data_IF_130314323417
#
_entry.id   IF_130314323417
#
_cell.length_a   1.000
_cell.length_b   1.000
_cell.length_c   1.000
_cell.angle_alpha   90.00
_cell.angle_beta   90.00
_cell.angle_gamma   90.00
#
_symmetry.space_group_name_H-M   'P 1'
#
loop_
_entity.id
_entity.type
_entity.pdbx_description
1 polymer ?
#
# COMPACT_ATOMS: atom_id res chain seq x y z
N UNK A 1 1.85 30.79 -14.50
CA UNK A 1 2.14 29.68 -13.67
C UNK A 1 0.89 29.09 -13.51
N UNK A 2 0.67 28.03 -13.87
CA UNK A 2 -0.47 26.80 -13.91
C UNK A 2 -0.49 26.14 -11.89
N UNK A 3 -0.73 26.78 -11.78
CA UNK A 3 -1.31 25.77 -10.13
C UNK A 3 -1.77 24.99 -10.24
N UNK A 4 -1.43 24.07 -9.82
CA UNK A 4 -2.00 22.25 -9.86
C UNK A 4 -2.55 22.31 -8.61
N UNK A 5 -3.61 22.82 -8.54
CA UNK A 5 -4.58 23.25 -7.62
C UNK A 5 -6.17 21.91 -8.00
N UNK A 6 -5.85 20.81 -7.06
CA UNK A 6 -6.81 20.52 -6.56
C UNK A 6 -7.43 18.67 -6.87
N UNK A 7 -5.76 17.97 -7.62
CA UNK A 7 -5.82 16.61 -7.84
C UNK A 7 -6.02 15.97 -6.43
N UNK A 8 -7.86 15.26 -5.55
CA UNK A 8 -7.70 14.49 -4.47
C UNK A 8 -6.57 13.39 -4.64
N UNK A 9 -5.38 13.48 -3.57
CA UNK A 9 -4.52 12.51 -3.26
C UNK A 9 -5.26 11.35 -3.04
N UNK A 10 -4.45 10.31 -4.04
CA UNK A 10 -5.13 8.98 -3.28
C UNK A 10 -5.15 8.67 -1.62
N UNK A 11 -6.00 8.72 -1.46
CA UNK A 11 -6.46 8.39 0.17
C UNK A 11 -6.54 6.80 0.44
N UNK A 12 -5.98 6.14 1.37
CA UNK A 12 -5.88 5.07 1.53
C UNK A 12 -6.30 4.90 2.92
N UNK A 13 -7.55 3.83 3.25
CA UNK A 13 -7.94 4.03 4.57
C UNK A 13 -7.79 2.72 4.95
N UNK A 14 -7.02 2.88 6.24
CA UNK A 14 -6.51 1.13 6.92
C UNK A 14 -7.24 1.26 8.44
N UNK A 15 -8.33 0.23 8.56
CA UNK A 15 -8.87 -0.26 9.85
C UNK A 15 -8.14 -0.87 10.82
N UNK A 16 -7.72 -0.59 11.62
CA UNK A 16 -7.00 -1.35 12.69
C UNK A 16 -7.95 -1.84 13.69
N UNK A 17 -8.21 -3.00 14.29
CA UNK A 17 -8.70 -3.53 15.63
C UNK A 17 -7.62 -4.46 16.19
N UNK A 18 -7.82 -4.32 17.67
CA UNK A 18 -7.48 -5.04 18.31
C UNK A 18 -7.57 -6.98 17.75
N UNK A 19 -7.25 -7.92 18.24
CA UNK A 19 -7.85 -8.89 18.56
C UNK A 19 -7.24 -9.56 19.93
N UNK A 20 -8.43 -9.91 21.12
CA UNK A 20 -7.97 -10.33 22.37
C UNK A 20 -7.49 -11.87 22.17
N UNK A 21 -8.48 -12.36 21.50
CA UNK A 21 -7.76 -13.64 21.54
C UNK A 21 -6.49 -14.25 20.91
N UNK A 22 -6.21 -13.52 20.14
CA UNK A 22 -4.80 -13.60 20.21
C UNK A 22 -3.25 -12.74 20.52
N UNK A 23 -4.04 -11.78 21.32
CA UNK A 23 -3.11 -10.66 21.72
C UNK A 23 -2.68 -9.75 20.76
N UNK A 24 -3.18 -9.57 19.62
CA UNK A 24 -2.46 -8.28 18.69
C UNK A 24 -3.67 -7.61 17.78
N UNK A 25 -2.60 -6.47 17.22
CA UNK A 25 -3.48 -5.53 16.41
C UNK A 25 -3.63 -6.23 15.47
N UNK A 26 -4.43 -6.05 14.49
CA UNK A 26 -5.03 -6.48 13.20
C UNK A 26 -5.31 -5.15 12.31
N UNK A 27 -4.59 -4.99 11.37
CA UNK A 27 -5.46 -3.87 9.89
C UNK A 27 -5.44 -4.39 8.88
N UNK A 28 -6.52 -4.08 8.66
CA UNK A 28 -6.95 -4.06 7.14
C UNK A 28 -8.14 -3.13 6.49
N UNK A 29 -7.70 -3.18 4.69
CA UNK A 29 -8.63 -1.64 4.08
C UNK A 29 -9.40 -2.72 3.03
N UNK A 30 -10.11 -1.94 2.84
CA UNK A 30 -11.07 -1.74 2.13
C UNK A 30 -10.42 -1.64 0.34
N UNK A 31 -9.44 -0.43 0.58
CA UNK A 31 -9.30 0.15 -0.50
C UNK A 31 -8.01 -0.39 -1.37
N UNK A 32 -7.57 -1.50 -0.16
CA UNK A 32 -6.05 -2.31 -0.87
C UNK A 32 -6.45 -3.80 -0.59
N UNK A 33 -6.95 -4.89 -1.44
CA UNK A 33 -7.05 -6.11 -1.75
C UNK A 33 -6.09 -7.00 -1.01
N UNK A 34 -6.27 -7.75 0.01
CA UNK A 34 -5.20 -8.22 0.59
C UNK A 34 -4.25 -7.87 1.48
N UNK A 35 -4.60 -6.47 2.01
CA UNK A 35 -4.03 -5.83 3.11
C UNK A 35 -4.66 -6.50 4.74
N UNK A 36 -4.02 -7.21 5.28
CA UNK A 36 -3.99 -8.49 6.57
C UNK A 36 -2.91 -8.07 7.02
N UNK A 37 -2.50 -7.83 8.26
CA UNK A 37 -1.06 -7.15 8.69
C UNK A 37 -1.39 -7.48 10.24
N UNK A 38 -0.61 -8.22 11.02
CA UNK A 38 -1.21 -8.29 12.56
C UNK A 38 0.16 -7.76 13.37
N UNK A 39 0.35 -7.43 14.62
CA UNK A 39 1.55 -6.80 15.15
C UNK A 39 0.98 -6.95 16.55
N UNK A 40 1.80 -6.59 17.24
CA UNK A 40 1.68 -7.09 19.25
C UNK A 40 0.98 -5.94 19.44
N UNK A 41 1.75 -4.52 18.95
CA UNK A 41 1.76 -3.19 19.52
C UNK A 41 1.19 -1.82 18.07
N UNK A 42 0.53 -1.02 18.55
CA UNK A 42 -0.23 -0.04 17.34
C UNK A 42 0.87 0.38 16.81
N UNK A 43 1.89 0.95 17.59
CA UNK A 43 3.48 1.37 17.23
C UNK A 43 3.93 0.88 15.67
N UNK A 44 4.18 -0.58 16.07
CA UNK A 44 4.61 -1.89 15.26
C UNK A 44 3.90 -1.98 14.00
N UNK A 45 2.58 -1.96 14.10
CA UNK A 45 1.58 -1.73 12.88
C UNK A 45 1.54 -0.33 11.69
N UNK A 46 2.01 0.57 13.00
CA UNK A 46 2.41 1.76 12.11
C UNK A 46 3.73 1.90 11.16
N UNK A 47 4.63 1.21 11.89
CA UNK A 47 5.95 0.86 11.64
C UNK A 47 5.73 0.40 10.16
N UNK A 48 5.05 -0.35 10.19
CA UNK A 48 4.80 -1.67 9.53
C UNK A 48 4.05 -1.24 8.05
N UNK A 49 2.93 -0.96 8.05
CA UNK A 49 2.09 -0.05 7.52
C UNK A 49 2.83 0.18 5.84
N UNK A 50 3.46 1.02 6.19
CA UNK A 50 4.10 1.79 4.59
C UNK A 50 5.17 0.73 3.96
N UNK A 51 5.76 0.29 4.38
CA UNK A 51 6.50 -1.01 3.68
C UNK A 51 5.25 -1.74 3.28
N UNK A 52 4.49 -2.74 4.15
CA UNK A 52 3.68 -3.29 3.23
C UNK A 52 2.27 -3.15 2.16
N UNK A 53 1.91 -1.35 2.44
CA UNK A 53 1.23 -0.82 1.51
C UNK A 53 1.63 -0.86 0.32
N UNK A 54 3.59 -0.35 0.46
CA UNK A 54 4.48 0.03 -1.00
C UNK A 54 4.56 -1.55 -1.58
N UNK A 55 4.92 -2.44 -1.30
CA UNK A 55 4.70 -4.00 -1.79
C UNK A 55 3.51 -4.53 -2.65
N UNK A 56 2.48 -4.04 -1.73
CA UNK A 56 1.31 -4.67 -2.30
C UNK A 56 0.66 -3.79 -3.25
N UNK A 57 0.91 -2.25 -3.16
CA UNK A 57 0.44 -1.52 -4.40
C UNK A 57 1.08 -1.36 -5.68
N UNK A 58 2.77 -2.12 -5.29
CA UNK A 58 3.54 -2.35 -5.98
C UNK A 58 3.68 -3.89 -6.79
N UNK A 59 2.73 -4.69 -6.06
CA UNK A 59 1.60 -5.74 -6.76
C UNK A 59 0.93 -5.92 -7.54
N UNK A 60 -0.08 -4.50 -7.35
CA UNK A 60 -0.99 -4.28 -8.01
C UNK A 60 -1.44 -3.56 -8.97
N UNK A 61 -0.39 -2.75 -9.30
CA UNK A 61 0.15 -2.37 -10.28
C UNK A 61 0.51 -3.16 -11.60
N UNK A 62 -0.55 -3.56 -12.70
CA UNK A 62 0.08 -3.97 -13.86
C UNK A 62 1.49 -3.57 -13.90
N UNK A 63 2.36 -4.34 -14.73
CA UNK A 63 3.54 -4.12 -15.51
C UNK A 63 3.15 -3.36 -16.46
N UNK A 64 3.12 -2.06 -16.11
CA UNK A 64 3.28 -0.95 -17.16
C UNK A 64 4.57 0.01 -17.16
N UNK A 65 5.36 -0.50 -17.53
CA UNK A 65 7.04 -0.10 -17.59
C UNK A 65 7.83 -2.02 -18.02
N UNK A 66 7.57 -2.60 -18.62
CA UNK A 66 8.67 -3.47 -19.85
C UNK A 66 8.34 -2.62 -21.10
N UNK A 67 9.00 -1.24 -21.32
CA UNK A 67 9.27 -0.74 -22.68
C UNK A 67 11.51 -0.79 -22.83
N UNK A 68 11.31 -2.00 -22.61
CA UNK A 68 12.80 -2.39 -23.74
C UNK A 68 12.37 -1.83 -24.78
N UNK A 69 13.01 -0.74 -25.58
CA UNK A 69 13.12 0.04 -26.48
C UNK A 69 14.18 -0.53 -26.90
N UNK A 70 14.64 -1.50 -27.25
CA UNK A 70 15.85 -1.87 -28.13
C UNK A 70 15.34 -2.49 -29.58
N UNK A 71 14.36 -2.58 -30.04
CA UNK A 71 14.26 -2.83 -32.06
C UNK A 71 15.84 -1.37 -32.36
N UNK A 72 16.70 -1.69 -32.71
CA UNK A 72 17.70 -0.59 -33.43
C UNK A 72 19.10 -1.23 -33.60
N UNK A 73 19.10 -1.72 -34.71
CA UNK A 73 19.83 -2.08 -35.98
C UNK A 73 21.42 -3.01 -35.59
N UNK A 74 21.44 -4.24 -36.10
CA UNK A 74 22.73 -4.06 -37.07
C UNK A 74 22.52 -5.52 -38.34
#
# INVERSE_FOLDING_TARGET
>A
MIERTGMPQPKITVSTRWNDAAGVWTATSGDIAGLRLSAHSFGELQERLPGVLRSLLARSRPAAGLQKGEQGRA
#
